data_IF_652719454545
#
_entry.id   IF_652719454545
#
_cell.length_a   1.000
_cell.length_b   1.000
_cell.length_c   1.000
_cell.angle_alpha   90.00
_cell.angle_beta   90.00
_cell.angle_gamma   90.00
#
_symmetry.space_group_name_H-M   'P 1'
#
loop_
_entity.id
_entity.type
_entity.pdbx_description
1 polymer ?
#
# COMPACT_ATOMS: atom_id res chain seq x y z
N UNK A 1 9.07 38.68 -32.71
CA UNK A 1 9.72 37.21 -32.61
C UNK A 1 10.11 36.53 -33.10
N UNK A 2 11.57 36.33 -32.84
CA UNK A 2 12.83 35.49 -34.07
C UNK A 2 11.99 34.16 -34.26
N UNK A 3 12.98 33.37 -35.20
CA UNK A 3 12.73 31.62 -35.48
C UNK A 3 13.26 31.36 -34.37
N UNK A 4 14.35 31.38 -33.99
CA UNK A 4 14.94 30.96 -33.05
C UNK A 4 14.48 31.15 -31.83
N UNK A 5 13.42 32.29 -31.25
CA UNK A 5 12.53 32.01 -29.94
C UNK A 5 11.73 31.39 -30.22
N UNK A 6 11.21 31.13 -31.24
CA UNK A 6 10.11 30.29 -31.32
C UNK A 6 10.29 28.76 -31.22
N UNK A 7 11.89 28.13 -31.80
CA UNK A 7 12.50 26.77 -31.40
C UNK A 7 12.83 26.37 -30.20
N UNK A 8 13.50 27.46 -29.59
CA UNK A 8 13.62 27.51 -28.04
C UNK A 8 12.69 27.32 -27.23
N UNK A 9 11.95 27.78 -27.76
CA UNK A 9 10.49 27.71 -26.07
C UNK A 9 9.71 26.35 -27.02
N UNK A 10 9.50 25.87 -28.13
CA UNK A 10 9.36 24.47 -28.60
C UNK A 10 9.70 23.33 -27.89
N UNK A 11 11.81 23.37 -27.90
CA UNK A 11 12.79 22.17 -26.98
C UNK A 11 12.23 22.37 -25.67
N UNK A 12 11.73 23.40 -25.08
CA UNK A 12 11.63 23.81 -23.45
C UNK A 12 10.20 23.17 -23.33
N UNK A 13 8.94 23.13 -24.27
CA UNK A 13 7.65 22.46 -24.10
C UNK A 13 8.14 20.85 -24.00
N UNK A 14 8.89 20.93 -25.08
CA UNK A 14 9.09 18.91 -25.02
C UNK A 14 10.02 18.92 -24.52
N UNK A 15 10.99 19.33 -23.48
CA UNK A 15 11.76 18.68 -22.22
C UNK A 15 10.53 18.52 -21.24
N UNK A 16 9.80 19.56 -21.10
CA UNK A 16 8.63 19.51 -20.13
C UNK A 16 7.62 18.82 -19.90
N UNK A 17 7.14 18.10 -21.48
CA UNK A 17 6.58 17.06 -21.16
C UNK A 17 7.05 15.76 -21.59
N UNK A 18 8.28 15.80 -21.25
CA UNK A 18 9.01 15.01 -21.29
C UNK A 18 9.10 14.20 -19.60
N UNK A 19 9.77 15.15 -19.48
CA UNK A 19 10.10 15.39 -17.38
C UNK A 19 8.53 14.79 -16.92
N UNK A 20 7.12 15.39 -17.59
CA UNK A 20 5.90 15.43 -17.25
C UNK A 20 5.75 14.03 -17.49
N UNK A 21 6.07 13.44 -18.63
CA UNK A 21 5.69 12.02 -18.72
C UNK A 21 6.49 11.08 -18.00
N UNK A 22 7.73 11.05 -17.91
CA UNK A 22 8.67 10.82 -16.93
C UNK A 22 7.76 10.28 -15.48
N UNK A 23 7.40 10.97 -15.03
CA UNK A 23 6.94 11.75 -13.92
C UNK A 23 5.94 11.23 -13.16
N UNK A 24 4.96 11.05 -14.24
CA UNK A 24 3.64 10.30 -13.93
C UNK A 24 3.76 8.73 -14.23
N UNK A 25 4.79 8.23 -15.53
CA UNK A 25 5.02 6.83 -15.72
C UNK A 25 5.59 6.06 -14.31
N UNK A 26 6.75 6.63 -13.90
CA UNK A 26 7.53 6.36 -13.08
C UNK A 26 6.81 6.26 -11.43
N UNK A 27 6.94 8.00 -11.12
CA UNK A 27 6.87 8.37 -9.90
C UNK A 27 5.39 8.26 -8.90
N UNK A 28 4.43 8.54 -9.33
CA UNK A 28 3.28 8.91 -8.73
C UNK A 28 2.03 8.13 -9.79
N UNK A 29 1.45 7.09 -9.02
CA UNK A 29 -0.25 6.97 -9.76
C UNK A 29 -1.21 7.18 -9.35
N UNK A 30 -2.63 7.22 -9.28
CA UNK A 30 -3.80 7.73 -8.51
C UNK A 30 -5.04 6.20 -9.06
N UNK A 31 -5.63 6.29 -8.20
CA UNK A 31 -6.61 5.43 -8.00
C UNK A 31 -7.91 5.93 -7.24
N UNK A 32 -9.31 5.82 -7.44
CA UNK A 32 -9.96 5.90 -7.00
C UNK A 32 -10.53 4.57 -6.33
N UNK A 33 -10.70 4.81 -4.60
CA UNK A 33 -10.82 3.64 -3.64
C UNK A 33 -12.38 3.48 -3.72
N UNK A 34 -13.01 2.21 -4.30
CA UNK A 34 -14.07 2.32 -4.36
C UNK A 34 -14.43 0.95 -3.06
N UNK A 35 -15.39 0.87 -2.03
CA UNK A 35 -15.75 -0.31 -1.48
C UNK A 35 -15.18 0.42 0.24
N UNK A 36 -16.18 -0.52 1.24
CA UNK A 36 -16.32 -0.28 2.59
C UNK A 36 -15.09 -1.08 3.44
N UNK A 37 -14.34 -1.50 2.51
CA UNK A 37 -13.06 -2.53 3.34
C UNK A 37 -12.28 -1.88 4.14
N UNK A 38 -11.90 -0.43 3.50
CA UNK A 38 -11.09 0.30 4.08
C UNK A 38 -12.06 1.53 5.32
N UNK A 39 -12.79 1.91 5.64
CA UNK A 39 -13.28 2.29 6.50
C UNK A 39 -12.90 2.42 7.95
N UNK A 40 -12.86 3.41 8.51
CA UNK A 40 -13.45 4.51 8.45
C UNK A 40 -12.17 5.68 7.70
N UNK A 41 -11.26 5.06 7.80
CA UNK A 41 -9.90 5.69 7.13
C UNK A 41 -9.90 6.09 5.68
N UNK A 42 -10.32 5.27 4.66
CA UNK A 42 -11.26 6.03 3.43
C UNK A 42 -12.85 5.68 3.07
N UNK A 43 -12.89 6.79 2.95
CA UNK A 43 -14.08 7.22 3.31
C UNK A 43 -15.61 6.48 2.30
N UNK A 44 -17.09 6.80 1.98
CA UNK A 44 -17.51 5.74 1.28
C UNK A 44 -17.58 6.43 0.22
N UNK A 45 -17.00 7.83 0.13
CA UNK A 45 -16.97 8.83 -1.51
C UNK A 45 -16.40 8.43 -2.47
N UNK A 46 -16.21 7.08 -2.89
CA UNK A 46 -15.13 6.94 -3.85
C UNK A 46 -13.53 7.81 -4.12
N UNK A 47 -13.33 7.82 -2.77
CA UNK A 47 -12.17 8.90 -2.47
C UNK A 47 -10.79 9.15 -3.47
N UNK A 48 -10.11 10.01 -3.93
CA UNK A 48 -9.31 9.64 -4.54
C UNK A 48 -7.61 9.65 -4.05
N UNK A 49 -7.04 8.62 -4.05
CA UNK A 49 -5.72 8.11 -3.24
C UNK A 49 -4.74 8.65 -4.60
N UNK A 50 -3.43 9.16 -3.65
CA UNK A 50 -2.17 9.12 -4.58
C UNK A 50 -1.36 8.03 -3.97
N UNK A 51 -0.71 6.74 -4.81
CA UNK A 51 0.15 6.20 -4.46
C UNK A 51 1.47 6.47 -5.07
N UNK A 52 3.21 5.49 -4.48
CA UNK A 52 3.53 5.54 -4.58
C UNK A 52 3.62 4.47 -5.75
N UNK A 53 4.42 4.75 -7.26
CA UNK A 53 4.81 3.80 -7.89
C UNK A 53 6.19 3.03 -8.38
N UNK A 54 7.09 3.89 -7.85
CA UNK A 54 8.64 3.58 -8.15
C UNK A 54 9.71 3.20 -8.30
N UNK A 55 9.28 2.70 -6.57
CA UNK A 55 9.89 1.28 -5.87
C UNK A 55 9.83 -0.01 -6.77
N UNK A 56 8.80 0.25 -7.73
CA UNK A 56 8.82 -1.71 -8.18
C UNK A 56 9.53 -1.73 -9.39
N UNK A 57 9.48 -0.39 -10.66
CA UNK A 57 10.14 -0.72 -12.01
C UNK A 57 11.49 -1.21 -11.84
N UNK A 58 12.60 -0.46 -10.96
CA UNK A 58 13.81 -1.35 -10.66
C UNK A 58 14.16 -1.58 -9.27
N UNK A 59 13.98 -2.77 -9.32
CA UNK A 59 14.29 -3.39 -8.29
C UNK A 59 15.70 -4.04 -7.46
N UNK A 60 16.48 -4.06 -8.88
CA UNK A 60 17.81 -4.68 -8.91
C UNK A 60 18.53 -3.44 -9.22
N UNK A 61 18.44 -2.17 -9.06
CA UNK A 61 19.22 -1.03 -9.47
C UNK A 61 19.75 -0.49 -8.03
N UNK A 62 20.84 -1.25 -7.92
CA UNK A 62 21.83 -1.12 -6.73
C UNK A 62 22.53 0.34 -6.55
N UNK A 63 21.56 1.30 -6.93
CA UNK A 63 21.91 2.87 -6.54
C UNK A 63 22.17 2.67 -4.91
N UNK A 64 23.31 3.44 -4.17
CA UNK A 64 23.54 3.97 -2.68
C UNK A 64 22.49 5.02 -2.39
N UNK A 65 21.88 5.52 -3.03
CA UNK A 65 20.49 6.35 -2.44
C UNK A 65 19.21 5.47 -3.20
N UNK A 66 18.76 4.68 -3.99
CA UNK A 66 17.91 4.57 -4.34
C UNK A 66 16.88 3.65 -3.46
N UNK A 67 15.11 4.60 -3.46
CA UNK A 67 14.15 4.13 -2.86
C UNK A 67 13.68 3.00 -2.93
N UNK A 68 14.30 1.66 -2.04
CA UNK A 68 13.69 0.60 -2.03
C UNK A 68 11.91 0.90 -1.05
N UNK A 69 11.13 0.26 -1.34
CA UNK A 69 9.64 0.68 -1.21
C UNK A 69 10.03 -0.26 0.36
N UNK A 70 10.05 0.78 1.25
CA UNK A 70 9.66 0.14 2.87
C UNK A 70 8.40 0.09 2.67
N UNK A 71 7.92 -1.07 2.62
CA UNK A 71 6.68 -0.83 3.63
C UNK A 71 6.57 -1.60 5.02
N UNK A 72 6.11 -0.75 5.69
CA UNK A 72 6.11 -0.78 7.33
C UNK A 72 4.64 -1.21 7.75
N UNK A 73 4.71 -1.60 9.01
CA UNK A 73 3.37 -1.92 9.29
C UNK A 73 2.51 -0.58 9.48
N UNK A 74 0.99 -0.28 9.85
CA UNK A 74 0.49 0.45 9.20
C UNK A 74 0.19 1.21 7.84
N UNK A 75 1.36 1.46 7.13
CA UNK A 75 0.90 1.66 5.33
C UNK A 75 -0.18 1.00 5.06
N UNK A 76 -0.81 2.17 4.01
CA UNK A 76 -2.14 1.64 2.91
C UNK A 76 -0.80 1.28 1.70
N UNK A 77 -1.56 0.24 1.33
CA UNK A 77 -0.78 -0.52 -0.41
C UNK A 77 -1.72 -0.71 -1.08
N UNK A 78 -1.57 -0.35 -2.13
CA UNK A 78 -2.62 -0.61 -3.55
C UNK A 78 -1.94 -2.04 -3.60
N UNK A 79 -2.93 -2.84 -3.74
CA UNK A 79 -1.92 -4.42 -4.31
C UNK A 79 -3.06 -5.17 -5.65
N UNK A 80 -2.74 -6.05 -6.09
CA UNK A 80 -3.12 -7.08 -7.07
C UNK A 80 -3.99 -7.90 -5.77
N UNK A 81 -5.20 -8.43 -6.23
CA UNK A 81 -5.66 -8.81 -5.79
C UNK A 81 -5.39 -10.61 -5.89
N UNK A 82 -5.50 -11.52 -5.09
CA UNK A 82 -5.30 -12.74 -5.02
C UNK A 82 -6.41 -13.45 -5.66
N UNK A 83 -7.33 -13.24 -5.89
CA UNK A 83 -8.78 -13.71 -6.53
C UNK A 83 -9.23 -13.72 -8.20
N UNK A 84 -8.18 -12.37 -8.16
CA UNK A 84 -8.32 -11.75 -9.72
C UNK A 84 -7.23 -10.56 -9.82
N UNK A 85 -6.46 -11.00 -10.70
CA UNK A 85 -5.25 -10.37 -11.20
C UNK A 85 -6.00 -8.94 -12.10
N UNK A 86 -6.96 -8.68 -12.33
CA UNK A 86 -6.98 -7.34 -12.89
C UNK A 86 -7.61 -6.31 -12.05
N UNK A 87 -7.63 -6.93 -10.74
CA UNK A 87 -8.69 -5.79 -9.95
C UNK A 87 -7.06 -5.25 -8.72
N UNK A 88 -7.27 -4.39 -8.32
CA UNK A 88 -6.34 -3.81 -7.60
C UNK A 88 -7.08 -3.43 -6.32
N UNK A 89 -6.75 -4.13 -4.87
CA UNK A 89 -7.25 -4.07 -3.50
C UNK A 89 -6.72 -2.55 -2.89
N UNK A 90 -7.05 -1.99 -2.30
CA UNK A 90 -6.53 -1.13 -1.19
C UNK A 90 -6.48 -1.68 0.10
N UNK A 91 -5.25 -1.67 0.82
CA UNK A 91 -5.76 -2.64 2.24
C UNK A 91 -4.44 -2.20 3.08
N UNK A 92 -4.32 -2.24 4.59
CA UNK A 92 -3.24 -2.14 5.46
C UNK A 92 -2.35 -3.40 5.70
N UNK A 93 -0.90 -2.74 5.96
CA UNK A 93 -0.17 -3.35 6.24
C UNK A 93 0.02 -3.64 7.79
N UNK A 94 -0.68 -4.64 8.09
CA UNK A 94 -0.56 -5.32 9.39
C UNK A 94 0.88 -5.56 10.31
N UNK A 95 1.10 -6.38 9.51
CA UNK A 95 2.64 -7.28 9.96
C UNK A 95 3.07 -7.44 8.51
N UNK A 96 4.63 -7.21 9.02
CA UNK A 96 5.63 -7.84 8.01
C UNK A 96 5.99 -9.04 8.20
N UNK A 97 7.20 -9.46 7.37
CA UNK A 97 8.23 -10.71 7.42
C UNK A 97 8.61 -10.78 9.16
N UNK A 98 9.04 -11.87 9.45
CA UNK A 98 9.09 -12.67 10.53
C UNK A 98 8.02 -12.36 11.87
N UNK A 99 6.80 -11.67 11.60
CA UNK A 99 5.72 -11.50 12.30
C UNK A 99 4.65 -12.87 12.49
N UNK A 100 4.33 -12.83 13.30
CA UNK A 100 3.42 -13.74 14.32
C UNK A 100 2.10 -12.59 13.87
N UNK A 101 0.83 -13.32 13.38
CA UNK A 101 -0.64 -13.04 13.65
C UNK A 101 -1.08 -13.57 13.87
N UNK A 102 -1.92 -13.75 14.73
CA UNK A 102 -3.04 -14.29 15.38
C UNK A 102 -4.51 -14.28 15.57
N UNK A 103 -5.17 -14.46 14.67
CA UNK A 103 -6.56 -14.13 14.54
C UNK A 103 -7.63 -14.74 15.27
N UNK A 104 -8.40 -13.61 15.82
CA UNK A 104 -9.51 -14.75 16.60
C UNK A 104 -11.08 -13.89 16.36
N UNK A 105 -11.74 -14.40 16.47
CA UNK A 105 -13.12 -13.95 16.55
C UNK A 105 -13.28 -12.62 16.15
N UNK A 106 -13.03 -12.24 16.99
CA UNK A 106 -13.35 -10.37 17.12
C UNK A 106 -11.83 -9.47 17.29
N UNK A 107 -10.73 -9.92 16.87
CA UNK A 107 -9.85 -9.32 16.71
C UNK A 107 -8.60 -9.78 16.19
N UNK A 108 -7.48 -8.99 16.19
CA UNK A 108 -6.21 -9.53 15.76
C UNK A 108 -4.70 -9.29 16.37
N UNK A 109 -4.34 -10.04 16.60
CA UNK A 109 -2.61 -9.74 17.91
C UNK A 109 -1.78 -10.12 16.46
N UNK A 110 -0.62 -9.23 16.44
CA UNK A 110 0.31 -9.32 15.96
C UNK A 110 1.95 -9.64 17.18
N UNK A 111 1.94 -10.46 17.52
CA UNK A 111 3.54 -10.76 17.97
C UNK A 111 4.73 -10.75 16.88
N UNK A 112 6.23 -11.18 17.83
CA UNK A 112 7.24 -11.91 17.30
C UNK A 112 7.37 -13.11 17.89
N UNK A 113 8.22 -13.86 16.52
CA UNK A 113 8.54 -15.56 17.32
C UNK A 113 9.44 -15.05 18.74
N UNK A 114 8.50 -15.82 20.00
CA UNK A 114 9.35 -15.42 21.15
C UNK A 114 8.70 -14.89 21.95
N UNK A 115 7.68 -13.96 21.95
CA UNK A 115 6.99 -12.91 22.37
C UNK A 115 5.96 -13.78 23.21
N UNK A 116 5.21 -15.09 22.62
CA UNK A 116 4.16 -16.12 22.80
C UNK A 116 4.02 -17.01 24.13
N UNK A 117 3.89 -16.31 25.28
CA UNK A 117 3.93 -17.38 26.40
C UNK A 117 2.97 -18.57 26.28
N UNK A 118 3.29 -20.02 26.66
CA UNK A 118 2.52 -20.91 26.71
C UNK A 118 1.20 -20.75 27.53
N UNK A 119 1.39 -20.22 28.35
CA UNK A 119 -0.55 -19.89 28.92
C UNK A 119 -1.29 -19.00 27.97
N UNK A 120 -1.06 -17.60 26.80
CA UNK A 120 -1.50 -17.10 26.21
C UNK A 120 -2.43 -18.52 25.02
N UNK A 121 -1.59 -19.32 24.97
CA UNK A 121 -1.72 -20.12 23.85
C UNK A 121 -3.33 -21.35 23.95
N UNK A 122 -3.53 -20.96 25.32
CA UNK A 122 -4.56 -22.19 26.22
C UNK A 122 -6.01 -21.12 25.62
N UNK A 123 -5.73 -19.51 26.18
CA UNK A 123 -7.33 -19.16 25.97
C UNK A 123 -7.67 -18.92 24.27
N UNK A 124 -6.77 -19.26 22.96
CA UNK A 124 -6.74 -19.09 21.99
C UNK A 124 -7.21 -20.43 21.28
N UNK A 125 -8.12 -21.17 21.81
CA UNK A 125 -8.65 -22.41 21.16
C UNK A 125 -9.78 -22.38 20.39
N UNK A 126 -10.18 -20.58 19.75
CA UNK A 126 -10.99 -20.70 18.66
C UNK A 126 -9.74 -19.88 17.48
N UNK A 127 -8.72 -19.07 18.01
CA UNK A 127 -7.60 -18.56 17.30
C UNK A 127 -6.85 -19.23 16.41
N UNK A 128 -6.24 -18.69 15.05
CA UNK A 128 -5.48 -19.19 14.60
C UNK A 128 -4.27 -18.35 14.07
N UNK A 129 -3.27 -19.18 14.46
CA UNK A 129 -1.73 -18.36 14.36
C UNK A 129 -1.12 -18.64 13.11
N UNK A 130 -0.68 -17.65 11.96
CA UNK A 130 -0.01 -17.48 11.17
C UNK A 130 1.24 -17.21 11.19
N UNK A 131 2.64 -17.45 10.54
CA UNK A 131 3.85 -16.61 10.22
C UNK A 131 3.95 -16.08 9.19
N UNK A 132 4.19 -14.90 8.87
CA UNK A 132 4.61 -14.09 8.13
C UNK A 132 5.99 -14.18 7.38
N UNK A 133 6.16 -14.78 5.99
CA UNK A 133 7.17 -15.60 5.56
C UNK A 133 8.09 -14.07 4.74
N UNK A 134 9.39 -14.15 5.01
CA UNK A 134 10.74 -13.32 4.68
C UNK A 134 9.87 -13.51 2.81
N UNK A 135 9.86 -11.79 2.98
CA UNK A 135 9.20 -11.35 1.50
C UNK A 135 7.83 -10.90 1.51
N UNK A 136 7.09 -11.34 2.23
CA UNK A 136 5.93 -11.17 2.54
C UNK A 136 5.05 -10.54 3.58
N UNK A 137 3.77 -10.20 3.16
CA UNK A 137 2.85 -9.15 4.78
C UNK A 137 1.87 -9.10 4.70
N UNK A 138 1.49 -9.16 5.79
CA UNK A 138 -0.29 -9.97 5.90
C UNK A 138 -0.66 -8.09 5.76
N UNK A 139 -2.03 -8.05 4.90
CA UNK A 139 -2.79 -7.37 4.82
C UNK A 139 -4.29 -6.94 5.20
N UNK A 140 -4.77 -6.63 5.85
CA UNK A 140 -5.99 -6.11 6.25
C UNK A 140 -6.94 -5.25 6.08
N UNK A 141 -8.33 -5.27 5.82
CA UNK A 141 -8.78 -4.01 5.41
C UNK A 141 -9.55 -3.09 7.33
N UNK A 142 -9.61 -2.54 7.55
CA UNK A 142 -9.65 -1.40 8.31
C UNK A 142 -11.36 -1.37 9.05
N UNK A 143 -12.30 -1.98 8.20
CA UNK A 143 -13.32 -2.73 8.29
C UNK A 143 -13.39 -4.10 8.34
N UNK A 144 -13.05 -4.93 9.09
CA UNK A 144 -13.04 -6.58 9.51
C UNK A 144 -13.85 -6.64 8.97
N UNK A 145 -15.60 -6.44 8.90
CA UNK A 145 -16.71 -7.18 8.32
C UNK A 145 -16.93 -6.65 7.49
N UNK A 146 -16.26 -6.25 5.95
CA UNK A 146 -16.51 -6.09 4.61
C UNK A 146 -15.26 -6.04 4.39
N UNK A 147 -14.56 -6.84 4.42
CA UNK A 147 -12.96 -6.65 3.71
C UNK A 147 -12.60 -8.84 3.75
N UNK A 148 -12.55 -9.12 2.50
CA UNK A 148 -11.73 -10.10 2.59
C UNK A 148 -10.22 -9.91 1.75
N UNK A 149 -9.69 -10.45 2.75
CA UNK A 149 -8.24 -9.90 3.19
C UNK A 149 -7.47 -11.28 3.24
N UNK A 150 -6.16 -10.92 3.91
CA UNK A 150 -5.26 -11.84 4.32
C UNK A 150 -5.63 -13.13 5.92
N UNK A 151 -6.82 -12.57 6.29
CA UNK A 151 -7.88 -13.17 6.71
C UNK A 151 -8.37 -14.53 6.27
N UNK A 152 -8.30 -14.31 4.68
CA UNK A 152 -9.23 -15.37 4.18
C UNK A 152 -8.26 -16.41 3.64
N UNK A 153 -6.89 -15.80 3.17
CA UNK A 153 -6.35 -16.17 1.99
C UNK A 153 -4.27 -16.49 2.39
N UNK A 154 -4.50 -15.42 3.70
CA UNK A 154 -2.90 -15.98 4.46
C UNK A 154 -1.86 -14.39 3.72
N UNK A 155 -1.00 -14.62 3.90
CA UNK A 155 -0.01 -13.54 3.88
C UNK A 155 0.27 -13.48 2.13
N UNK A 156 0.80 -12.06 1.34
CA UNK A 156 0.81 -11.70 0.27
C UNK A 156 2.12 -11.41 0.11
N UNK A 157 2.68 -11.75 -0.98
CA UNK A 157 4.11 -11.62 -1.62
C UNK A 157 3.78 -9.80 -1.79
N UNK A 158 5.19 -9.52 -1.52
CA UNK A 158 5.26 -8.26 -1.46
C UNK A 158 5.34 -7.67 -3.30
N UNK A 159 5.92 -8.42 -4.24
CA UNK A 159 5.95 -8.05 -5.53
C UNK A 159 3.92 -7.20 -5.83
N UNK A 160 3.32 -8.29 -4.81
CA UNK A 160 1.83 -8.13 -5.89
C UNK A 160 1.60 -6.86 -5.35
N UNK A 161 2.55 -5.96 -4.35
CA UNK A 161 2.28 -4.45 -3.82
C UNK A 161 2.19 -3.44 -5.10
N UNK A 162 1.39 -3.12 -5.24
CA UNK A 162 1.55 -1.67 -6.59
C UNK A 162 1.97 -0.49 -6.16
N UNK A 163 2.12 -0.53 -4.97
CA UNK A 163 3.05 0.68 -4.18
C UNK A 163 1.86 0.98 -2.63
N UNK A 164 2.55 2.18 -2.09
CA UNK A 164 2.09 2.35 -0.91
C UNK A 164 1.53 4.15 -1.18
N UNK A 165 0.16 3.96 -0.59
CA UNK A 165 -1.18 5.43 -0.74
C UNK A 165 -0.20 6.23 0.20
N UNK A 166 -0.04 7.89 -0.13
CA UNK A 166 0.58 8.77 0.40
C UNK A 166 -0.24 9.49 0.77
N UNK A 167 -0.92 10.22 -0.12
CA UNK A 167 -2.53 11.39 -0.13
C UNK A 167 -3.47 10.51 -0.32
N UNK A 168 -4.42 11.45 0.24
CA UNK A 168 -6.19 11.47 -0.38
C UNK A 168 -6.12 12.86 -0.71
N UNK A 169 -6.35 12.68 -1.80
CA UNK A 169 -6.67 14.31 -1.94
C UNK A 169 -7.99 14.61 -2.56
N UNK A 170 -9.09 13.90 -2.57
CA UNK A 170 -10.42 13.76 -2.82
C UNK A 170 -11.40 13.34 -1.62
N UNK A 171 -12.49 13.64 -1.49
CA UNK A 171 -12.79 15.40 -1.45
C UNK A 171 -11.68 16.34 -0.92
N UNK A 172 -12.08 17.64 -1.53
CA UNK A 172 -10.98 18.09 -0.77
C UNK A 172 -11.02 18.84 0.43
N UNK A 173 -11.83 18.93 0.96
CA UNK A 173 -12.16 18.85 2.41
C UNK A 173 -11.42 18.17 2.75
N UNK A 174 -11.06 16.84 3.09
CA UNK A 174 -10.54 15.97 3.78
C UNK A 174 -8.86 15.42 2.80
N UNK A 175 -8.46 16.44 1.92
CA UNK A 175 -7.23 16.57 1.40
C UNK A 175 -6.51 16.25 2.54
N UNK A 176 -5.06 15.65 3.01
CA UNK A 176 -3.97 15.63 3.76
C UNK A 176 -3.33 14.08 3.55
N UNK A 177 -2.27 13.95 4.37
CA UNK A 177 -1.71 12.92 4.53
C UNK A 177 -2.22 11.68 4.95
N UNK A 178 -2.16 10.53 4.40
CA UNK A 178 -2.88 9.33 5.09
C UNK A 178 -1.95 9.26 6.46
N UNK A 179 -0.63 9.54 6.35
CA UNK A 179 -0.24 10.00 7.75
C UNK A 179 -0.01 10.82 8.70
N UNK A 180 -0.89 10.69 9.50
CA UNK A 180 -0.70 11.90 10.39
C UNK A 180 0.84 11.91 11.48
N UNK A 181 1.41 12.87 11.17
CA UNK A 181 2.18 13.08 11.89
C UNK A 181 1.66 13.55 13.26
N UNK A 182 2.40 12.55 14.23
CA UNK A 182 1.92 12.30 15.41
C UNK A 182 3.07 13.52 16.22
#
# INVERSE_FOLDING_TARGET
MTFKDFSKKGLKLLQILGVFHVFHEYLLDFCIAVGPSMLPTIGPSNEILIYERLSRWFPNFKLKYWPKLNINRNDIVIAISKDDPEIRICKRVLAIANDLVTICPDFTIISKLGDIHSTDIATFTQCSTYFVPPGYVWLQGDNSKCSRDSRHYGPVPKPMISGKVLYKIWPPNLWGSIYKRS
#
